data_IF_473251999637
#
_entry.id   IF_473251999637
#
_cell.length_a   1.000
_cell.length_b   1.000
_cell.length_c   1.000
_cell.angle_alpha   90.00
_cell.angle_beta   90.00
_cell.angle_gamma   90.00
#
_symmetry.space_group_name_H-M   'P 1'
#
loop_
_entity.id
_entity.type
_entity.pdbx_description
1 polymer ?
#
# COMPACT_ATOMS: atom_id res chain seq x y z
N UNK A 1 -2.24 8.49 -13.95
CA UNK A 1 -3.61 7.99 -14.00
C UNK A 1 -4.19 8.26 -12.48
N UNK A 2 -4.90 8.82 -12.25
CA UNK A 2 -5.67 9.21 -11.18
C UNK A 2 -7.04 8.87 -10.66
N UNK A 3 -7.27 9.24 -8.98
CA UNK A 3 -8.29 8.96 -8.26
C UNK A 3 -9.78 9.07 -8.76
N UNK A 4 -10.07 9.01 -10.47
CA UNK A 4 -11.26 9.33 -10.74
C UNK A 4 -11.40 7.27 -11.52
N UNK A 5 -9.86 7.11 -11.74
CA UNK A 5 -10.35 5.48 -12.34
C UNK A 5 -10.03 4.59 -11.40
N UNK A 6 -10.06 4.88 -9.93
CA UNK A 6 -10.09 3.76 -9.05
C UNK A 6 -11.71 4.16 -8.44
N UNK A 7 -12.13 4.80 -8.22
CA UNK A 7 -13.75 5.14 -8.02
C UNK A 7 -15.15 4.51 -9.07
N UNK A 8 -14.39 4.52 -10.11
CA UNK A 8 -15.38 4.40 -11.80
C UNK A 8 -14.62 2.67 -10.99
N UNK A 9 -13.76 2.05 -11.23
CA UNK A 9 -14.14 0.67 -11.17
C UNK A 9 -14.16 -0.20 -9.91
N UNK A 10 -13.86 0.75 -8.53
CA UNK A 10 -14.58 0.28 -7.48
C UNK A 10 -16.26 0.34 -7.69
N UNK A 11 -17.18 0.98 -8.44
CA UNK A 11 -18.40 1.04 -8.43
C UNK A 11 -18.55 0.29 -9.69
N UNK A 12 -18.18 -0.18 -10.55
CA UNK A 12 -18.46 -0.94 -11.73
C UNK A 12 -17.96 -2.46 -11.16
N UNK A 13 -17.19 -2.70 -10.52
CA UNK A 13 -17.19 -4.10 -9.59
C UNK A 13 -17.86 -3.95 -8.17
N UNK A 14 -18.38 -3.15 -7.73
CA UNK A 14 -19.66 -3.16 -7.15
C UNK A 14 -20.82 -3.60 -7.63
N UNK A 15 -21.34 -3.01 -8.37
CA UNK A 15 -22.12 -3.43 -9.72
C UNK A 15 -22.57 -4.96 -10.25
N UNK A 16 -20.88 -5.84 -10.42
CA UNK A 16 -20.76 -6.89 -11.42
C UNK A 16 -20.54 -7.54 -9.70
N UNK A 17 -20.43 -7.77 -8.81
CA UNK A 17 -20.20 -8.40 -7.47
C UNK A 17 -21.57 -8.76 -6.86
N UNK A 18 -22.43 -8.01 -7.54
CA UNK A 18 -23.95 -8.11 -6.55
C UNK A 18 -24.23 -9.59 -7.03
N UNK A 19 -23.99 -9.70 -8.50
CA UNK A 19 -24.80 -10.71 -9.06
C UNK A 19 -23.91 -12.37 -9.19
N UNK A 20 -22.31 -11.93 -8.70
CA UNK A 20 -21.75 -13.35 -8.16
C UNK A 20 -21.76 -14.13 -6.66
N UNK A 21 -21.44 -15.56 -6.66
CA UNK A 21 -21.41 -16.12 -5.81
C UNK A 21 -20.00 -15.35 -4.91
N UNK A 22 -19.89 -15.23 -3.48
CA UNK A 22 -18.68 -14.71 -2.97
C UNK A 22 -17.55 -15.74 -3.40
N UNK A 23 -16.79 -15.17 -3.96
CA UNK A 23 -15.19 -15.92 -4.77
C UNK A 23 -13.90 -15.76 -3.36
N UNK A 24 -14.31 -15.39 -2.27
CA UNK A 24 -13.45 -15.46 -1.31
C UNK A 24 -14.00 -14.76 0.24
N UNK A 25 -13.68 -15.37 1.50
CA UNK A 25 -14.19 -15.24 2.58
C UNK A 25 -14.02 -14.02 3.05
N UNK A 26 -14.27 -13.07 2.34
CA UNK A 26 -14.39 -11.57 2.53
C UNK A 26 -16.56 -11.33 3.06
N UNK A 27 -16.20 -10.26 3.33
CA UNK A 27 -17.46 -9.36 3.29
C UNK A 27 -17.61 -9.41 2.17
N UNK A 28 -19.13 -9.26 2.03
CA UNK A 28 -19.81 -8.78 0.52
C UNK A 28 -19.14 -7.07 -0.52
N UNK A 29 -19.28 -6.53 0.66
CA UNK A 29 -18.59 -5.24 0.73
C UNK A 29 -16.96 -4.83 0.62
N UNK A 30 -16.65 -5.90 1.18
CA UNK A 30 -15.06 -5.94 0.57
C UNK A 30 -14.25 -7.10 0.02
N UNK A 31 -15.04 -7.44 -1.09
CA UNK A 31 -14.90 -8.33 -2.14
C UNK A 31 -15.19 -7.35 -3.26
N UNK A 32 -16.01 -6.79 -3.45
CA UNK A 32 -16.00 -5.92 -4.64
C UNK A 32 -14.59 -4.62 -4.70
N UNK A 33 -14.35 -4.11 -3.37
CA UNK A 33 -13.21 -3.62 -3.41
C UNK A 33 -11.72 -4.52 -3.58
N UNK A 34 -11.85 -5.63 -2.90
CA UNK A 34 -10.97 -6.62 -3.20
C UNK A 34 -10.59 -6.92 -4.99
N UNK A 35 -11.33 -7.16 -5.74
CA UNK A 35 -11.63 -7.33 -7.09
C UNK A 35 -11.17 -5.74 -7.92
N UNK A 36 -11.49 -4.61 -7.57
CA UNK A 36 -11.13 -3.63 -7.83
C UNK A 36 -9.50 -3.23 -7.73
N UNK A 37 -9.34 -3.51 -6.35
CA UNK A 37 -8.06 -3.57 -6.22
C UNK A 37 -6.83 -4.32 -6.96
N UNK A 38 -7.22 -5.50 -7.03
CA UNK A 38 -6.39 -6.77 -7.96
C UNK A 38 -6.43 -6.16 -9.71
N UNK A 39 -7.79 -5.55 -10.15
CA UNK A 39 -7.29 -5.02 -11.40
C UNK A 39 -7.00 -3.79 -11.57
N UNK A 40 -6.44 -3.10 -10.56
CA UNK A 40 -5.68 -1.94 -10.73
C UNK A 40 -4.36 -1.99 -10.39
N UNK A 41 -4.23 -3.25 -9.48
CA UNK A 41 -2.75 -3.43 -9.54
C UNK A 41 -2.02 -4.28 -10.32
N UNK A 42 -2.70 -4.93 -11.26
CA UNK A 42 -2.46 -5.48 -12.27
C UNK A 42 -2.26 -4.64 -13.60
N UNK A 43 -3.18 -3.71 -13.55
CA UNK A 43 -3.05 -2.68 -15.09
C UNK A 43 -1.75 -1.97 -14.45
N UNK A 44 -1.10 -1.35 -13.44
CA UNK A 44 -0.48 -0.81 -12.83
C UNK A 44 1.39 -1.19 -13.00
N UNK A 45 1.05 -3.13 -12.72
CA UNK A 45 2.79 -3.87 -12.14
C UNK A 45 2.78 -3.92 -14.01
N UNK A 46 2.04 -4.13 -14.84
CA UNK A 46 2.01 -4.74 -16.27
C UNK A 46 2.94 -6.33 -15.90
N UNK A 47 2.38 -6.63 -15.13
CA UNK A 47 3.20 -7.95 -14.55
C UNK A 47 1.57 -9.12 -14.03
N UNK A 48 1.37 -9.91 -14.33
CA UNK A 48 0.46 -10.67 -13.66
C UNK A 48 0.34 -11.22 -12.09
N UNK A 49 -0.34 -11.09 -11.52
CA UNK A 49 -0.35 -10.96 -9.80
C UNK A 49 -0.56 -12.25 -9.71
N UNK A 50 0.95 -12.71 -9.55
CA UNK A 50 0.52 -14.13 -8.99
C UNK A 50 0.12 -14.10 -7.71
N UNK A 51 -0.43 -15.72 -7.16
CA UNK A 51 -0.80 -15.83 -5.72
C UNK A 51 -0.30 -15.32 -4.78
N UNK A 52 0.34 -14.64 -4.47
CA UNK A 52 1.48 -13.93 -3.43
C UNK A 52 0.75 -12.50 -3.90
N UNK A 53 0.56 -12.00 -4.74
CA UNK A 53 -0.13 -10.60 -4.86
C UNK A 53 -1.44 -10.47 -4.28
N UNK A 54 -2.11 -11.43 -4.81
CA UNK A 54 -3.76 -11.77 -4.51
C UNK A 54 -3.68 -11.52 -3.09
N UNK A 55 -3.21 -12.70 -2.28
CA UNK A 55 -2.88 -12.91 -1.24
C UNK A 55 -3.04 -11.73 0.06
N UNK A 56 -1.92 -11.17 -0.30
CA UNK A 56 -1.23 -9.78 0.17
C UNK A 56 -2.43 -8.76 -0.08
N UNK A 57 -3.43 -8.74 -1.04
CA UNK A 57 -4.38 -7.44 -1.07
C UNK A 57 -4.83 -7.49 -1.00
N UNK A 58 -5.75 -9.31 -0.53
CA UNK A 58 -6.61 -10.06 0.41
C UNK A 58 -6.47 -9.31 1.63
N UNK A 59 -5.49 -9.85 2.66
CA UNK A 59 -5.08 -9.01 3.66
C UNK A 59 -5.12 -7.56 3.87
N UNK A 60 -4.66 -6.69 2.57
CA UNK A 60 -4.63 -5.27 3.26
C UNK A 60 -6.00 -4.89 3.29
N UNK A 61 -6.42 -5.29 1.82
CA UNK A 61 -8.19 -4.90 2.47
C UNK A 61 -8.95 -5.34 3.34
N UNK A 62 -8.70 -6.54 4.13
CA UNK A 62 -9.10 -6.59 5.64
C UNK A 62 -8.89 -5.53 6.36
N UNK A 63 -7.98 -5.37 6.38
CA UNK A 63 -7.52 -4.25 7.07
C UNK A 63 -8.31 -2.82 7.16
N UNK A 64 -8.79 -2.64 6.20
CA UNK A 64 -9.85 -1.69 5.81
C UNK A 64 -10.71 -1.46 6.95
N UNK A 65 -11.20 -0.43 7.05
CA UNK A 65 -12.33 0.27 7.97
C UNK A 65 -13.84 0.23 6.88
N UNK A 66 -15.32 -0.37 7.32
CA UNK A 66 -16.34 0.01 6.77
C UNK A 66 -16.54 1.29 6.17
N UNK A 67 -16.66 1.58 4.83
CA UNK A 67 -16.61 2.56 3.79
C UNK A 67 -15.24 3.36 3.29
N UNK A 68 -14.02 2.73 4.42
CA UNK A 68 -12.91 3.42 4.32
C UNK A 68 -12.17 3.51 2.49
N UNK A 69 -11.91 4.39 1.62
CA UNK A 69 -11.51 4.26 0.23
C UNK A 69 -10.13 4.53 0.10
N UNK A 70 -9.60 3.49 -0.71
CA UNK A 70 -8.15 3.53 -0.62
C UNK A 70 -7.66 4.59 -1.85
N UNK A 71 -6.85 5.61 -1.96
CA UNK A 71 -6.77 6.59 -2.97
C UNK A 71 -5.84 6.20 -3.89
N UNK A 72 -4.52 5.82 -3.43
CA UNK A 72 -3.30 4.54 -4.05
C UNK A 72 -3.23 3.26 -3.77
N UNK A 73 -2.45 2.80 -4.42
CA UNK A 73 -2.46 1.30 -3.81
C UNK A 73 -1.12 1.03 -4.97
N UNK A 74 -0.15 0.57 -4.04
CA UNK A 74 1.47 -0.48 -4.61
C UNK A 74 1.47 -1.87 -4.65
N UNK A 75 1.96 -2.97 -5.21
CA UNK A 75 2.29 -4.11 -4.73
C UNK A 75 3.86 -3.90 -4.99
N UNK A 76 4.28 -4.20 -3.75
CA UNK A 76 5.98 -3.88 -3.83
C UNK A 76 6.76 -4.73 -2.58
N UNK A 77 8.11 -4.82 -2.28
CA UNK A 77 8.79 -5.14 -1.14
C UNK A 77 8.74 -4.36 -0.02
N UNK A 78 8.79 -4.37 1.10
CA UNK A 78 9.15 -3.66 2.33
C UNK A 78 10.21 -4.26 2.96
N UNK A 79 10.79 -3.84 3.74
CA UNK A 79 11.59 -4.43 5.24
C UNK A 79 11.23 -3.13 6.20
N UNK A 80 10.97 -3.69 7.77
CA UNK A 80 11.01 -2.71 8.54
C UNK A 80 12.20 -3.07 9.66
N UNK A 81 12.65 -1.52 9.85
CA UNK A 81 13.61 -1.47 11.27
C UNK A 81 12.79 -0.87 12.18
N UNK A 82 13.28 -0.55 13.69
CA UNK A 82 12.99 -0.29 14.96
C UNK A 82 13.92 0.83 15.11
N UNK A 83 13.27 1.70 14.88
CA UNK A 83 13.86 2.95 16.13
C UNK A 83 14.49 2.54 17.75
N UNK A 84 13.89 1.74 18.08
CA UNK A 84 13.82 1.77 19.35
C UNK A 84 15.38 0.53 19.61
N UNK A 85 15.03 -0.03 18.68
CA UNK A 85 16.01 -0.57 18.65
C UNK A 85 17.44 -0.54 18.04
N UNK A 86 17.49 0.89 17.96
CA UNK A 86 18.68 1.63 16.97
C UNK A 86 19.08 0.68 15.86
N UNK A 87 18.08 0.97 14.99
CA UNK A 87 18.34 0.21 13.56
C UNK A 87 18.27 1.21 12.76
N UNK A 88 19.83 1.27 11.82
CA UNK A 88 20.03 2.34 10.71
C UNK A 88 19.70 2.25 9.40
N UNK A 89 19.20 3.12 8.77
CA UNK A 89 18.31 2.77 7.70
C UNK A 89 19.49 3.34 6.37
N UNK A 90 19.62 1.96 5.49
CA UNK A 90 20.31 2.00 4.53
C UNK A 90 19.75 2.21 3.41
N UNK A 91 20.21 2.80 2.23
CA UNK A 91 19.43 3.00 0.69
C UNK A 91 19.56 1.76 0.23
N UNK A 92 19.78 0.94 0.81
CA UNK A 92 19.25 -0.61 0.33
C UNK A 92 18.00 -0.92 1.16
N UNK A 93 17.74 -0.69 2.13
CA UNK A 93 16.85 -0.83 2.99
C UNK A 93 17.18 -1.90 3.97
N UNK A 94 16.15 -2.76 4.63
CA UNK A 94 17.08 -3.64 5.66
C UNK A 94 16.57 -5.26 5.01
N UNK A 95 17.39 -6.02 5.70
CA UNK A 95 17.60 -7.39 5.08
C UNK A 95 16.30 -8.34 4.82
N UNK A 96 15.43 -8.26 5.64
CA UNK A 96 14.72 -8.68 5.92
C UNK A 96 12.87 -7.99 4.80
N UNK A 97 13.25 -8.16 3.59
CA UNK A 97 11.62 -7.97 2.35
C UNK A 97 10.82 -8.52 2.87
N UNK A 98 9.68 -8.30 2.67
CA UNK A 98 8.53 -8.75 2.78
C UNK A 98 7.62 -8.29 1.66
N UNK A 99 7.01 -9.17 0.56
CA UNK A 99 6.15 -9.02 -0.41
C UNK A 99 4.79 -8.30 -0.10
N UNK A 100 4.31 -7.14 0.04
CA UNK A 100 2.95 -6.78 0.56
C UNK A 100 2.73 -5.52 -0.52
N UNK A 101 1.01 -5.58 -0.17
CA UNK A 101 -0.15 -4.32 -0.92
C UNK A 101 0.25 -3.22 0.18
N UNK A 102 0.48 -2.26 -0.44
CA UNK A 102 0.63 -0.91 0.90
C UNK A 102 -0.81 -0.09 -0.12
N UNK A 103 -1.46 0.71 1.05
CA UNK A 103 -2.95 1.24 0.81
C UNK A 103 -2.73 2.88 1.45
N UNK A 104 -2.52 3.88 0.86
CA UNK A 104 -2.92 5.26 0.73
C UNK A 104 -4.57 5.15 1.01
N UNK A 105 -4.98 5.67 2.62
CA UNK A 105 -6.31 6.05 2.32
C UNK A 105 -6.63 7.51 3.04
N UNK A 106 -7.64 8.41 3.19
CA UNK A 106 -7.48 9.81 3.99
C UNK A 106 -7.17 9.52 5.17
N UNK A 107 -6.94 8.94 5.76
CA UNK A 107 -6.40 8.54 7.05
C UNK A 107 -4.83 8.37 7.74
N UNK A 108 -4.98 7.12 6.59
CA UNK A 108 -3.91 6.06 6.95
C UNK A 108 -3.02 5.42 6.12
N UNK A 109 -1.64 5.20 6.09
CA UNK A 109 -0.65 4.31 5.54
C UNK A 109 -0.95 3.05 5.99
N UNK A 110 -1.50 1.97 5.22
CA UNK A 110 -1.04 0.61 5.29
C UNK A 110 -0.55 -0.51 4.63
N UNK A 111 -0.42 -1.64 5.14
CA UNK A 111 0.50 -2.50 4.42
C UNK A 111 0.10 -4.06 5.08
N UNK A 112 -0.47 -4.76 4.18
CA UNK A 112 0.09 -6.05 4.54
C UNK A 112 0.73 -7.16 3.81
N UNK A 113 1.23 -8.26 3.99
CA UNK A 113 1.65 -9.10 3.27
C UNK A 113 1.39 -10.70 3.59
N UNK A 114 0.66 -11.68 2.88
CA UNK A 114 0.26 -12.78 3.17
C UNK A 114 0.93 -14.27 3.08
N UNK A 115 2.39 -14.28 2.72
CA UNK A 115 3.11 -15.39 2.51
C UNK A 115 4.69 -14.92 3.21
N UNK A 116 5.05 -16.38 3.76
CA UNK A 116 5.87 -16.46 4.63
C UNK A 116 5.65 -15.86 6.07
N UNK A 117 6.48 -15.33 6.66
CA UNK A 117 5.97 -14.30 8.01
C UNK A 117 4.98 -13.20 7.87
N UNK A 118 3.74 -13.78 7.59
CA UNK A 118 2.39 -12.69 7.66
C UNK A 118 3.12 -10.88 8.44
N UNK A 119 3.48 -10.26 7.49
CA UNK A 119 3.23 -8.84 8.01
C UNK A 119 2.20 -8.11 7.72
N UNK A 120 1.83 -7.23 8.81
CA UNK A 120 0.37 -6.03 8.58
C UNK A 120 1.12 -4.80 9.91
N UNK A 121 0.80 -3.96 9.03
CA UNK A 121 1.11 -2.44 10.14
C UNK A 121 0.09 -1.25 9.43
N UNK A 122 -0.61 -0.63 10.67
CA UNK A 122 -1.45 0.21 10.07
C UNK A 122 -0.69 1.58 10.64
N UNK A 123 -0.54 2.79 10.00
CA UNK A 123 0.48 3.75 10.69
C UNK A 123 -0.41 5.06 10.00
N UNK A 124 -0.90 5.88 11.22
CA UNK A 124 -2.12 7.16 10.82
C UNK A 124 -1.04 8.34 10.40
N UNK A 125 -1.52 8.79 9.21
CA UNK A 125 -1.09 9.93 8.65
C UNK A 125 -0.53 11.25 9.09
N UNK A 126 -0.80 11.56 10.60
CA UNK A 126 -0.53 12.08 11.74
C UNK A 126 0.38 12.03 12.09
N UNK A 127 1.14 10.67 12.13
CA UNK A 127 2.11 10.10 13.37
C UNK A 127 3.27 10.26 11.91
N UNK A 128 2.86 9.66 10.70
CA UNK A 128 4.17 10.07 9.95
C UNK A 128 5.30 10.90 10.06
N UNK A 129 6.33 10.92 10.53
CA UNK A 129 7.41 11.73 11.06
C UNK A 129 8.06 12.31 9.66
N UNK A 130 8.47 10.92 9.07
CA UNK A 130 10.07 11.61 7.85
C UNK A 130 8.72 10.56 6.62
N UNK A 131 9.33 10.90 5.84
CA UNK A 131 9.14 10.37 4.43
C UNK A 131 10.26 11.23 3.15
N UNK A 132 11.62 10.36 3.15
CA UNK A 132 12.60 10.68 2.52
C UNK A 132 12.67 10.09 1.61
N UNK A 133 12.49 10.62 0.10
CA UNK A 133 12.91 10.25 -1.18
C UNK A 133 14.29 10.34 -2.01
N UNK A 134 15.00 10.73 -1.14
CA UNK A 134 16.34 11.14 -1.65
C UNK A 134 17.11 9.92 -2.49
N UNK A 135 16.55 8.33 -1.68
CA UNK A 135 16.98 7.51 -2.32
C UNK A 135 16.25 6.43 -3.73
N UNK A 136 15.07 7.87 -4.28
CA UNK A 136 14.44 7.23 -5.24
C UNK A 136 15.03 7.75 -6.61
N UNK A 137 16.32 6.79 -6.67
CA UNK A 137 17.36 7.54 -7.78
C UNK A 137 17.15 6.93 -8.96
N UNK A 138 17.47 5.38 -9.11
CA UNK A 138 17.53 4.25 -10.14
C UNK A 138 16.41 3.64 -10.56
N UNK A 139 16.04 3.64 -11.98
CA UNK A 139 15.15 3.05 -13.02
C UNK A 139 15.15 1.80 -12.14
N UNK A 140 15.68 1.39 -11.62
CA UNK A 140 15.68 -0.58 -11.87
C UNK A 140 15.41 -0.70 -9.63
N UNK A 141 15.89 -0.03 -9.25
CA UNK A 141 15.71 -0.36 -7.50
C UNK A 141 16.33 1.17 -6.97
N UNK A 142 15.39 1.59 -6.05
CA UNK A 142 15.01 2.71 -5.69
C UNK A 142 14.18 2.31 -4.10
N UNK A 143 14.35 2.81 -3.19
CA UNK A 143 14.21 2.57 -1.54
C UNK A 143 13.70 4.38 -1.60
N UNK A 144 12.03 4.02 -0.78
CA UNK A 144 11.46 5.30 -0.70
C UNK A 144 11.40 4.82 1.08
N UNK A 145 11.77 5.70 2.19
CA UNK A 145 12.09 5.54 3.56
C UNK A 145 10.90 6.29 4.37
N UNK A 146 10.11 5.22 4.98
CA UNK A 146 8.70 6.58 5.58
C UNK A 146 8.69 5.85 7.27
N UNK A 147 8.84 6.92 8.43
CA UNK A 147 9.00 6.96 9.48
C UNK A 147 7.99 7.45 9.99
N UNK A 148 7.27 6.69 11.49
CA UNK A 148 6.56 6.87 12.49
C UNK A 148 7.38 7.07 14.02
N UNK A 149 6.78 7.08 14.95
CA UNK A 149 7.53 7.38 16.17
C UNK A 149 8.75 6.04 16.59
N UNK A 150 8.33 4.70 16.09
CA UNK A 150 8.45 3.79 16.44
C UNK A 150 9.55 2.76 15.53
N UNK A 151 9.05 3.17 14.47
CA UNK A 151 9.19 2.26 13.16
C UNK A 151 10.03 2.93 11.66
N UNK A 152 10.54 2.52 10.85
CA UNK A 152 11.63 2.38 10.04
C UNK A 152 10.81 1.70 9.22
N UNK A 153 10.30 2.27 7.95
CA UNK A 153 9.09 1.53 6.87
C UNK A 153 10.45 1.88 5.83
N UNK A 154 10.79 0.69 5.12
CA UNK A 154 11.85 0.84 3.40
C UNK A 154 10.98 0.38 2.85
N UNK A 155 10.57 0.71 1.56
CA UNK A 155 9.93 0.64 0.32
C UNK A 155 10.37 0.33 -0.50
N UNK A 156 10.51 -0.86 -1.20
CA UNK A 156 11.54 -1.22 -2.46
C UNK A 156 10.76 -0.84 -3.42
N UNK A 157 11.19 -0.40 -4.82
CA UNK A 157 11.01 -0.26 -6.28
C UNK A 157 11.75 0.54 -7.21
N UNK A 158 10.73 0.76 -8.38
CA UNK A 158 11.12 1.75 -9.22
C UNK A 158 11.08 2.95 -9.26
N UNK A 159 12.00 3.63 -9.80
CA UNK A 159 11.56 5.24 -9.48
C UNK A 159 10.18 5.41 -9.57
N UNK A 160 9.81 5.45 -11.18
CA UNK A 160 8.72 5.97 -11.17
C UNK A 160 7.28 5.24 -10.55
N UNK A 161 7.26 4.44 -9.74
CA UNK A 161 5.93 3.59 -9.01
C UNK A 161 6.50 4.32 -7.42
N UNK A 162 7.60 4.00 -7.34
CA UNK A 162 8.09 5.17 -5.68
C UNK A 162 7.24 6.87 -5.82
N UNK A 163 8.13 7.31 -7.01
CA UNK A 163 7.80 8.44 -7.21
C UNK A 163 6.41 8.98 -7.03
N UNK A 164 5.41 8.26 -7.98
CA UNK A 164 4.25 8.53 -8.13
C UNK A 164 3.56 8.43 -6.20
N UNK A 165 4.08 7.11 -5.80
CA UNK A 165 3.29 6.43 -4.48
C UNK A 165 3.87 7.59 -3.43
N UNK A 166 5.15 8.22 -3.24
CA UNK A 166 5.37 9.45 -2.46
C UNK A 166 4.85 10.20 -2.91
N UNK A 167 4.47 11.03 -3.90
CA UNK A 167 3.52 12.67 -4.36
C UNK A 167 2.43 11.92 -3.57
N UNK A 168 1.51 11.08 -3.48
CA UNK A 168 0.35 10.67 -3.33
C UNK A 168 0.49 10.34 -1.88
N UNK A 169 1.19 9.87 -1.23
CA UNK A 169 1.79 9.56 0.15
C UNK A 169 2.10 11.37 1.02
N UNK A 170 3.13 12.29 0.51
CA UNK A 170 2.72 13.23 0.56
C UNK A 170 1.86 14.31 0.90
N UNK A 171 1.46 14.30 -0.21
CA UNK A 171 -0.35 14.89 -0.41
C UNK A 171 -1.14 15.13 0.57
N UNK A 172 -1.71 13.14 1.01
CA UNK A 172 -2.25 12.80 2.32
C UNK A 172 -1.70 13.07 3.05
N UNK A 173 -0.70 12.79 3.61
CA UNK A 173 -0.37 13.59 4.78
C UNK A 173 -0.23 15.28 4.94
N UNK A 174 -0.07 16.06 4.55
CA UNK A 174 0.09 17.40 4.05
C UNK A 174 -1.70 17.68 4.56
N UNK A 175 -2.50 17.00 3.77
CA UNK A 175 -3.89 17.31 4.08
C UNK A 175 -4.77 17.06 5.31
N UNK A 176 -4.05 15.51 5.98
CA UNK A 176 -4.08 15.51 6.99
C UNK A 176 -3.89 15.87 8.19
N UNK A 177 -2.48 16.54 8.23
CA UNK A 177 -2.26 18.20 9.13
C UNK A 177 -2.68 19.14 9.07
N UNK A 178 -2.98 19.39 8.13
CA UNK A 178 -3.47 20.74 8.11
C UNK A 178 -5.39 20.74 8.70
N UNK A 179 -5.86 19.74 9.16
CA UNK A 179 -7.30 19.23 9.03
C UNK A 179 -7.03 19.43 11.13
N UNK A 180 -6.06 18.52 11.59
CA UNK A 180 -5.41 18.87 13.34
C UNK A 180 -5.16 19.94 13.42
#
# INVERSE_FOLDING_TARGET
>A
MGLFSLKKQIAEAAAKSAAAAPKSNLPPEKESLYEAMVQTLLKESKTSMGMMGKSSTKAAVQLLYPNEIPKYAILTNVSLGSLAAGDVFTPKGFKNKTNVVLIITDERLLFAGALGTPIEKVIPLEEICVIDDSNITSVIHSVLRVEDAETILAIDGNKQVLGAFCAELKKAVRKRKSRT
#
